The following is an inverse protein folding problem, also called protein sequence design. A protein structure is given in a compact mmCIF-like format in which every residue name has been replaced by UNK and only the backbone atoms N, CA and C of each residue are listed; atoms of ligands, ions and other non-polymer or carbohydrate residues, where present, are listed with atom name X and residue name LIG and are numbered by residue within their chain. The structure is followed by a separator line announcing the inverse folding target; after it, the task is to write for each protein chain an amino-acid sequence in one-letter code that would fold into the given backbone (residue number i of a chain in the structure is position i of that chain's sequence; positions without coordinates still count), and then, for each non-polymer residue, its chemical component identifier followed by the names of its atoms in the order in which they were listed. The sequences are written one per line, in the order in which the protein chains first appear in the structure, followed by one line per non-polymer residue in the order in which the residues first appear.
data_IF_768705752383
#
_entry.id   IF_768705752383
#
_cell.length_a   1.000
_cell.length_b   1.000
_cell.length_c   1.000
_cell.angle_alpha   90.00
_cell.angle_beta   90.00
_cell.angle_gamma   90.00
#
_symmetry.space_group_name_H-M   'P 1'
#
loop_
_entity.id
_entity.type
_entity.pdbx_description
1 polymer ?
#
# COMPACT_ATOMS: atom_id res chain seq x y z
N UNK A 1 -8.90 18.72 8.25
CA UNK A 1 -9.97 19.01 7.17
C UNK A 1 -10.52 20.53 6.81
N UNK A 2 -10.67 21.33 8.18
CA UNK A 2 -10.90 22.49 7.71
C UNK A 2 -9.92 23.09 6.22
N UNK A 3 -7.98 22.72 7.60
CA UNK A 3 -7.30 23.04 6.74
C UNK A 3 -7.08 22.85 5.01
N UNK A 4 -7.49 21.54 4.96
CA UNK A 4 -7.52 21.38 3.55
C UNK A 4 -8.03 21.93 2.56
N UNK A 5 -9.39 22.03 2.98
CA UNK A 5 -10.15 22.89 2.50
C UNK A 5 -10.07 24.38 2.22
N UNK A 6 -9.97 24.57 3.14
CA UNK A 6 -9.51 26.40 3.12
C UNK A 6 -8.40 26.55 2.33
N UNK A 7 -7.42 25.39 1.78
CA UNK A 7 -5.99 26.19 1.06
C UNK A 7 -6.68 25.19 -0.37
N UNK A 8 -7.50 24.47 -0.52
CA UNK A 8 -7.89 23.96 -1.84
C UNK A 8 -7.29 22.45 -2.09
N UNK A 9 -6.93 21.95 -1.32
CA UNK A 9 -6.26 20.99 -1.10
C UNK A 9 -7.07 19.56 -1.01
N UNK A 10 -6.67 18.40 -1.87
CA UNK A 10 -6.90 17.10 -1.71
C UNK A 10 -6.15 15.99 -1.08
N UNK A 11 -6.90 15.32 0.11
CA UNK A 11 -5.87 14.01 0.12
C UNK A 11 -6.11 12.86 -0.80
N UNK A 12 -5.46 12.28 -1.07
CA UNK A 12 -5.58 11.48 -2.18
C UNK A 12 -5.10 9.80 -1.51
N UNK A 13 -5.11 9.70 -0.54
CA UNK A 13 -4.69 8.55 0.45
C UNK A 13 -4.65 8.66 1.88
N UNK A 14 -5.30 8.15 2.65
CA UNK A 14 -4.83 8.28 4.26
C UNK A 14 -5.06 7.05 5.21
N UNK A 15 -4.68 6.79 6.45
CA UNK A 15 -4.70 5.65 7.15
C UNK A 15 -6.01 4.39 6.71
N UNK A 16 -5.51 3.42 6.82
CA UNK A 16 -6.16 2.37 6.44
C UNK A 16 -6.28 1.42 8.08
N UNK A 17 -5.43 0.25 7.70
CA UNK A 17 -5.01 -0.70 9.05
C UNK A 17 -3.69 -1.24 9.16
N UNK A 18 -3.33 -1.72 9.86
CA UNK A 18 -1.93 -2.34 9.82
C UNK A 18 -0.58 -1.32 9.79
N UNK A 19 0.37 -1.78 10.28
CA UNK A 19 1.61 -1.08 10.33
C UNK A 19 2.90 -1.91 9.42
N UNK A 20 3.87 -0.97 9.65
CA UNK A 20 4.75 -1.91 8.82
C UNK A 20 5.36 -2.65 9.75
N UNK A 21 5.15 -2.89 11.40
CA UNK A 21 5.97 -4.13 11.87
C UNK A 21 4.87 -4.87 12.54
N UNK A 22 3.34 -4.50 12.55
CA UNK A 22 2.23 -5.04 12.71
C UNK A 22 1.37 -5.13 11.24
N UNK A 23 1.45 -5.53 10.62
CA UNK A 23 0.62 -5.45 9.74
C UNK A 23 -0.49 -6.75 9.41
N UNK A 24 -1.31 -7.14 8.31
CA UNK A 24 -1.99 -7.57 7.34
C UNK A 24 -1.65 -9.85 7.90
N UNK A 25 -0.35 -9.32 7.88
CA UNK A 25 0.49 -11.03 7.88
C UNK A 25 0.17 -11.76 9.48
N UNK A 26 0.24 -10.72 10.34
CA UNK A 26 -0.68 -11.17 11.70
C UNK A 26 -2.13 -10.88 12.12
N UNK A 27 -2.58 -12.60 11.85
CA UNK A 27 -3.88 -13.07 12.10
C UNK A 27 -4.19 -12.83 13.36
N UNK A 28 -3.45 -12.98 14.78
CA UNK A 28 -4.22 -11.85 15.79
C UNK A 28 -4.57 -10.82 15.90
N UNK A 29 -4.30 -9.45 15.26
CA UNK A 29 -4.23 -8.62 15.06
C UNK A 29 -6.12 -8.20 13.62
N UNK A 30 -6.72 -8.96 13.07
CA UNK A 30 -7.18 -9.33 12.20
C UNK A 30 -8.41 -8.51 12.57
N UNK A 31 -9.14 -9.33 14.08
CA UNK A 31 -10.45 -8.40 14.26
C UNK A 31 -10.42 -6.96 14.48
N UNK A 32 -8.84 -6.35 15.14
CA UNK A 32 -8.50 -4.99 15.39
C UNK A 32 -8.45 -4.35 14.09
N UNK A 33 -8.31 -4.62 12.78
CA UNK A 33 -7.43 -4.10 11.96
C UNK A 33 -9.02 -4.11 11.04
N UNK A 34 -9.91 -5.04 11.13
CA UNK A 34 -11.20 -4.93 10.56
C UNK A 34 -12.05 -3.64 11.25
N UNK A 35 -12.00 -3.76 12.63
CA UNK A 35 -12.59 -2.66 12.96
C UNK A 35 -11.94 -1.22 12.60
N UNK A 36 -10.58 -1.06 12.45
CA UNK A 36 -9.96 0.00 11.43
C UNK A 36 -10.31 0.30 10.26
N UNK A 37 -10.30 -0.73 9.37
CA UNK A 37 -10.77 -0.46 8.09
C UNK A 37 -12.29 -0.09 7.80
N UNK A 38 -13.60 -0.94 8.76
CA UNK A 38 -14.34 -0.47 8.48
C UNK A 38 -14.99 1.70 9.28
N UNK A 39 -14.08 1.86 9.99
CA UNK A 39 -13.92 3.35 10.03
C UNK A 39 -13.35 4.15 9.65
N UNK A 40 -12.02 3.97 9.28
CA UNK A 40 -11.32 4.20 7.89
C UNK A 40 -11.80 4.38 6.92
N UNK A 41 -12.04 3.27 6.06
CA UNK A 41 -12.79 3.43 4.73
C UNK A 41 -14.09 4.62 4.87
N UNK A 42 -14.99 3.95 5.81
CA UNK A 42 -16.31 4.90 5.81
C UNK A 42 -15.86 6.45 6.09
N UNK A 43 -14.49 6.81 6.61
CA UNK A 43 -14.43 8.16 7.07
C UNK A 43 -13.58 8.76 5.52
N UNK A 44 -13.07 8.19 5.18
CA UNK A 44 -12.50 8.37 3.92
C UNK A 44 -13.67 8.50 2.34
N UNK A 45 -14.75 7.73 2.75
CA UNK A 45 -16.16 7.79 1.67
C UNK A 45 -16.44 9.02 2.04
N UNK A 46 -16.87 9.45 3.08
CA UNK A 46 -17.36 10.37 3.88
C UNK A 46 -17.02 12.23 3.43
N UNK A 47 -15.51 11.64 3.67
CA UNK A 47 -14.73 12.81 3.00
C UNK A 47 -14.16 13.19 1.82
N UNK A 48 -14.77 12.29 0.94
CA UNK A 48 -14.40 12.11 -0.46
C UNK A 48 -12.69 11.72 -1.16
N UNK A 49 -12.14 10.79 0.01
CA UNK A 49 -10.83 10.73 -0.47
C UNK A 49 -10.61 9.48 -0.93
N UNK A 50 -10.24 9.02 -2.06
CA UNK A 50 -9.99 7.42 -2.96
C UNK A 50 -9.73 6.54 -2.18
N UNK A 51 -8.69 6.80 -1.49
CA UNK A 51 -7.93 5.94 -1.51
C UNK A 51 -7.33 5.50 0.54
N UNK A 52 -7.44 4.16 0.73
CA UNK A 52 -6.93 4.34 2.25
C UNK A 52 -5.64 3.21 2.28
N UNK A 53 -4.36 3.73 3.01
CA UNK A 53 -2.98 2.57 2.79
C UNK A 53 -3.15 1.78 3.94
N UNK A 54 -2.90 0.53 3.69
CA UNK A 54 -2.54 -0.65 4.69
C UNK A 54 -0.99 -0.91 4.48
N UNK A 55 -0.36 -1.53 5.17
CA UNK A 55 0.75 -2.61 5.47
C UNK A 55 0.99 -4.16 5.70
N UNK A 56 1.61 -4.69 4.85
CA UNK A 56 1.84 -6.15 4.88
C UNK A 56 1.90 -6.76 6.29
N UNK A 57 3.19 -6.10 7.09
CA UNK A 57 3.79 -6.82 8.56
C UNK A 57 5.19 -6.79 7.79
N UNK A 58 5.73 -7.73 8.98
CA UNK A 58 7.21 -7.80 9.56
C UNK A 58 7.17 -8.90 9.28
N UNK A 59 8.44 -9.78 8.16
CA UNK A 59 8.77 -11.18 8.09
C UNK A 59 9.18 -12.41 8.27
N UNK A 60 9.28 -11.40 10.08
CA UNK A 60 9.57 -12.20 11.07
C UNK A 60 8.06 -12.84 11.61
N UNK A 61 6.78 -12.54 11.31
CA UNK A 61 5.97 -13.31 12.00
C UNK A 61 5.60 -14.42 11.49
N UNK A 62 5.97 -14.83 9.91
CA UNK A 62 5.65 -16.08 9.12
C UNK A 62 6.50 -16.03 8.07
N UNK A 63 6.62 -17.32 7.25
CA UNK A 63 6.79 -17.25 5.72
C UNK A 63 6.17 -16.20 4.62
N UNK A 64 6.52 -16.14 3.50
CA UNK A 64 6.08 -15.01 2.82
C UNK A 64 4.65 -15.54 2.16
N UNK A 65 4.73 -17.10 2.09
CA UNK A 65 3.60 -17.95 1.38
C UNK A 65 2.30 -17.61 2.38
N UNK A 66 2.58 -18.20 3.85
CA UNK A 66 1.71 -17.97 4.66
C UNK A 66 1.40 -16.23 5.21
N UNK A 67 2.52 -15.27 4.67
CA UNK A 67 2.27 -13.78 4.60
C UNK A 67 0.81 -13.81 4.25
N UNK A 68 1.29 -14.30 2.21
CA UNK A 68 0.10 -13.95 1.28
C UNK A 68 -1.46 -15.02 2.00
N UNK A 69 -1.46 -15.76 2.59
CA UNK A 69 -2.61 -16.18 2.90
C UNK A 69 -3.36 -15.33 3.89
N UNK A 70 -2.78 -14.99 4.95
CA UNK A 70 -2.96 -14.28 5.97
C UNK A 70 -3.35 -13.28 5.32
N UNK A 71 -2.99 -12.32 4.48
CA UNK A 71 -3.08 -10.90 3.86
C UNK A 71 -4.39 -11.46 3.35
N UNK A 72 -4.62 -12.10 1.87
CA UNK A 72 -5.88 -12.63 1.49
C UNK A 72 -6.93 -13.13 2.46
N UNK A 73 -6.84 -13.55 3.43
CA UNK A 73 -8.25 -13.69 4.49
C UNK A 73 -8.61 -12.21 4.53
N UNK A 74 -7.76 -11.15 5.30
CA UNK A 74 -8.44 -10.15 5.82
C UNK A 74 -8.90 -9.09 4.66
N UNK A 75 -7.78 -9.27 3.76
CA UNK A 75 -8.19 -7.97 2.22
C UNK A 75 -9.41 -8.50 1.56
N UNK A 76 -10.09 -9.70 1.63
CA UNK A 76 -11.34 -10.20 0.96
C UNK A 76 -12.52 -9.91 1.91
N UNK A 77 -12.00 -10.03 3.27
CA UNK A 77 -13.73 -8.90 3.88
C UNK A 77 -12.86 -7.59 3.80
N UNK A 78 -12.26 -7.02 3.59
CA UNK A 78 -11.92 -5.57 3.69
C UNK A 78 -12.87 -4.46 2.38
N UNK A 79 -11.91 -5.83 1.26
CA UNK A 79 -12.45 -4.91 -0.15
C UNK A 79 -14.08 -5.15 -0.40
N UNK A 80 -15.05 -5.77 0.28
CA UNK A 80 -16.53 -5.86 0.24
C UNK A 80 -16.85 -4.65 1.48
N UNK A 81 -16.65 -4.11 2.15
CA UNK A 81 -16.84 -2.72 2.71
C UNK A 81 -16.04 -1.43 1.80
N UNK A 82 -14.90 -1.74 0.96
CA UNK A 82 -14.33 -0.68 0.32
C UNK A 82 -14.89 -0.87 -0.93
N UNK A 83 -15.79 -1.60 -1.20
CA UNK A 83 -16.63 -1.37 -2.48
C UNK A 83 -17.53 -1.03 -2.50
N UNK A 84 -18.57 -1.00 -1.20
CA UNK A 84 -19.34 -0.48 -1.11
C UNK A 84 -19.34 1.11 -0.99
N UNK A 85 -18.48 1.03 -0.16
CA UNK A 85 -17.85 2.78 0.10
C UNK A 85 -17.32 3.59 -1.33
N UNK A 86 -16.71 2.87 -2.28
CA UNK A 86 -16.39 3.23 -3.51
C UNK A 86 -14.52 3.70 -3.31
N UNK A 87 -14.06 3.16 -1.96
CA UNK A 87 -13.05 3.50 -1.44
C UNK A 87 -11.94 2.08 -2.07
N UNK A 88 -10.36 2.48 -2.46
CA UNK A 88 -9.60 1.91 -2.39
C UNK A 88 -8.53 1.10 -1.74
N UNK A 89 -8.70 0.42 -1.21
CA UNK A 89 -7.67 -0.32 -0.37
C UNK A 89 -6.16 -0.33 -0.70
N UNK A 90 -5.22 0.27 -0.41
CA UNK A 90 -3.77 -0.10 -0.91
C UNK A 90 -2.86 -0.21 -0.50
N UNK A 91 -2.08 -1.13 -0.72
CA UNK A 91 -0.92 -1.92 -0.22
C UNK A 91 0.13 -1.54 -0.37
N UNK A 92 0.88 -0.59 0.38
CA UNK A 92 2.14 0.07 0.00
C UNK A 92 3.53 -1.55 0.01
N UNK A 93 3.78 -0.81 -1.49
CA UNK A 93 5.86 -1.64 -1.43
C UNK A 93 6.33 -0.89 -0.82
N UNK A 94 7.66 -1.39 -0.08
CA UNK A 94 8.52 -0.68 0.77
C UNK A 94 9.75 -1.47 0.29
N UNK A 95 10.79 -0.60 0.65
CA UNK A 95 12.13 -1.28 0.21
C UNK A 95 12.59 -2.14 1.98
N UNK A 96 13.09 -3.44 2.11
CA UNK A 96 13.47 -4.25 3.56
C UNK A 96 15.46 -3.64 3.05
N UNK A 97 15.89 -3.58 1.71
CA UNK A 97 17.41 -3.60 1.98
C UNK A 97 17.78 -1.89 3.14
N UNK A 98 17.49 -0.98 3.16
CA UNK A 98 17.75 0.65 3.20
C UNK A 98 16.99 1.01 4.71
N UNK A 99 15.57 0.85 4.19
CA UNK A 99 14.84 1.45 4.93
C UNK A 99 13.82 0.71 6.28
N UNK A 100 13.61 -0.20 5.44
CA UNK A 100 12.13 -1.18 6.24
C UNK A 100 12.85 -2.70 6.41
N UNK A 101 13.87 -2.93 7.47
CA UNK A 101 14.78 -4.42 7.26
C UNK A 101 13.45 -5.21 7.63
N UNK A 102 12.92 -6.16 6.97
CA UNK A 102 12.16 -7.25 7.49
C UNK A 102 10.40 -6.95 6.81
N UNK A 103 10.05 -5.93 6.02
CA UNK A 103 9.22 -5.64 5.68
C UNK A 103 8.58 -6.58 4.65
N UNK A 104 7.43 -7.22 4.91
CA UNK A 104 6.98 -8.29 3.58
C UNK A 104 6.72 -8.21 2.42
N UNK A 105 5.81 -7.06 2.25
CA UNK A 105 5.75 -6.90 0.77
C UNK A 105 6.55 -5.44 0.31
N UNK A 106 8.22 -6.02 0.04
CA UNK A 106 8.97 -5.61 -0.77
C UNK A 106 9.68 -6.09 -1.78
N UNK A 107 8.45 -6.15 -2.69
CA UNK A 107 9.12 -6.57 -4.28
C UNK A 107 7.61 -6.83 -5.07
N UNK A 108 7.29 -6.37 -6.28
CA UNK A 108 6.63 -6.08 -7.20
C UNK A 108 5.71 -7.74 -7.85
N UNK A 109 6.16 -9.17 -7.60
CA UNK A 109 6.37 -10.31 -7.65
C UNK A 109 4.81 -10.59 -6.36
N UNK A 110 5.32 -10.47 -5.32
CA UNK A 110 4.53 -10.76 -3.91
C UNK A 110 3.18 -9.84 -4.29
N UNK A 111 3.59 -8.65 -4.34
CA UNK A 111 2.29 -7.35 -4.30
C UNK A 111 1.50 -8.01 -5.46
N UNK A 112 1.83 -8.23 -6.67
CA UNK A 112 0.98 -8.50 -7.45
C UNK A 112 0.56 -9.99 -7.60
N UNK A 113 0.93 -10.73 -6.77
CA UNK A 113 0.54 -12.29 -6.39
C UNK A 113 -0.84 -11.96 -5.47
N UNK A 114 -0.40 -11.19 -4.76
CA UNK A 114 -1.67 -10.46 -3.48
C UNK A 114 -3.03 -10.21 -4.03
N UNK A 115 -2.55 -9.07 -5.02
CA UNK A 115 -4.05 -8.55 -5.84
C UNK A 115 -4.41 -9.28 -6.58
N UNK A 116 -3.70 -10.50 -7.36
CA UNK A 116 -4.31 -11.59 -8.13
C UNK A 116 -5.16 -12.83 -7.23
N UNK A 117 -4.98 -13.20 -6.29
CA UNK A 117 -5.98 -13.36 -4.66
C UNK A 117 -6.96 -12.37 -4.38
N UNK A 118 -6.79 -11.35 -4.24
CA UNK A 118 -7.85 -11.20 -3.72
C UNK A 118 -8.79 -10.84 -4.77
N UNK A 119 -8.66 -10.33 -5.64
CA UNK A 119 -9.38 -10.38 -7.24
C UNK A 119 -10.53 -9.37 -7.04
N UNK A 120 -9.84 -8.26 -6.66
CA UNK A 120 -11.07 -7.17 -6.57
C UNK A 120 -10.37 -5.20 -6.88
N UNK A 121 -11.27 -4.75 -7.59
CA UNK A 121 -10.84 -3.92 -8.29
C UNK A 121 -10.58 -2.79 -7.14
N UNK A 122 -10.96 -2.94 -5.71
CA UNK A 122 -10.65 -1.88 -4.45
C UNK A 122 -9.55 -2.51 -3.95
N UNK A 123 -8.88 -3.36 -4.66
CA UNK A 123 -7.36 -3.85 -3.71
C UNK A 123 -6.20 -3.29 -5.16
N UNK A 124 -5.86 -2.46 -4.99
CA UNK A 124 -4.59 -2.19 -5.47
C UNK A 124 -3.09 -1.91 -4.58
N UNK A 125 -1.85 -1.56 -5.37
CA UNK A 125 -0.81 -1.21 -4.74
C UNK A 125 -0.18 0.07 -4.61
N UNK A 126 -0.18 1.10 -3.47
CA UNK A 126 0.72 1.89 -3.79
C UNK A 126 2.13 1.44 -4.32
N UNK A 127 2.19 1.93 -5.45
CA UNK A 127 3.89 1.87 -5.61
C UNK A 127 4.60 2.94 -5.38
N UNK A 128 5.63 2.90 -4.10
CA UNK A 128 6.12 3.62 -4.13
C UNK A 128 7.91 3.99 -5.21
N UNK A 129 8.17 4.81 -6.13
CA UNK A 129 8.91 4.61 -7.16
C UNK A 129 10.42 4.50 -6.05
N UNK A 130 10.59 5.18 -5.20
CA UNK A 130 12.06 5.66 -4.02
C UNK A 130 12.11 3.81 -3.87
N UNK A 131 11.13 3.33 -3.31
CA UNK A 131 11.27 2.03 -2.69
C UNK A 131 11.54 1.36 -3.73
N UNK A 132 11.13 0.85 -4.84
CA UNK A 132 11.08 -0.16 -5.87
C UNK A 132 12.44 0.50 -6.71
N UNK A 133 12.91 1.58 -6.69
CA UNK A 133 14.11 1.79 -7.28
C UNK A 133 15.00 0.91 -6.83
N UNK A 134 15.61 1.01 -5.09
CA UNK A 134 16.22 0.38 -4.50
C UNK A 134 16.17 -1.25 -4.48
N UNK A 135 15.10 -1.47 -4.71
CA UNK A 135 14.88 -3.23 -4.50
C UNK A 135 14.70 -3.95 -5.99
N UNK A 136 14.52 -3.01 -7.25
CA UNK A 136 13.96 -3.61 -8.44
C UNK A 136 14.63 -3.40 -9.33
N UNK A 137 14.82 -1.72 -9.58
CA UNK A 137 14.88 -1.02 -10.82
C UNK A 137 13.82 -1.52 -11.90
N UNK A 138 14.19 -1.24 -13.10
CA UNK A 138 13.27 -1.41 -14.30
C UNK A 138 11.58 -0.85 -13.78
N UNK A 139 11.51 0.23 -13.83
CA UNK A 139 10.23 1.22 -13.26
C UNK A 139 9.44 1.14 -14.05
N UNK A 140 10.26 1.36 -15.64
CA UNK A 140 8.98 1.86 -16.62
C UNK A 140 8.44 0.51 -17.06
N UNK A 141 9.09 -0.58 -17.26
CA UNK A 141 8.54 -1.83 -17.71
C UNK A 141 7.62 -2.34 -16.80
N UNK A 142 7.85 -2.20 -15.21
CA UNK A 142 7.34 -2.89 -14.17
C UNK A 142 5.99 -2.39 -13.85
N UNK A 143 6.01 -1.25 -14.00
CA UNK A 143 4.60 -0.04 -14.06
C UNK A 143 3.71 -0.82 -15.11
N UNK A 144 4.11 -0.52 -16.66
CA UNK A 144 3.88 -0.12 -17.72
C UNK A 144 3.07 -1.91 -18.06
N UNK A 145 3.37 -2.57 -17.94
CA UNK A 145 2.66 -4.12 -17.54
C UNK A 145 2.13 -4.19 -16.90
N UNK A 146 2.13 -3.92 -15.69
CA UNK A 146 1.42 -4.16 -14.44
C UNK A 146 0.46 -3.10 -14.14
N UNK A 147 0.03 -2.00 -14.34
CA UNK A 147 -0.71 -0.84 -14.34
C UNK A 147 -1.70 -1.25 -13.62
N UNK A 148 -2.76 -2.23 -14.00
CA UNK A 148 -3.87 -2.50 -13.43
C UNK A 148 -4.10 -3.10 -12.04
N UNK A 149 -2.84 -3.33 -11.41
CA UNK A 149 -2.41 -3.35 -10.19
C UNK A 149 -2.15 -2.17 -9.27
N UNK A 150 -2.06 -1.13 -9.80
CA UNK A 150 -1.20 0.04 -9.02
C UNK A 150 -2.52 0.98 -9.11
N UNK A 151 -2.65 0.99 -8.09
CA UNK A 151 -4.18 2.62 -7.36
C UNK A 151 -3.19 3.44 -7.13
N UNK A 152 -1.94 3.56 -6.75
CA UNK A 152 -1.44 4.96 -6.26
C UNK A 152 -0.42 4.51 -6.37
N UNK A 153 0.73 6.02 -6.34
CA UNK A 153 2.03 6.04 -6.93
C UNK A 153 2.94 7.37 -5.36
N UNK A 154 3.72 6.96 -4.96
CA UNK A 154 4.64 7.50 -3.98
C UNK A 154 6.15 7.68 -4.91
N UNK A 155 6.73 9.43 -4.41
CA UNK A 155 7.66 9.53 -5.08
C UNK A 155 8.55 10.03 -3.97
N UNK A 156 10.10 9.51 -4.35
CA UNK A 156 11.01 11.00 -3.64
C UNK A 156 13.04 10.53 -4.28
N UNK A 157 13.43 11.08 -4.24
CA UNK A 157 14.61 10.92 -4.97
C UNK A 157 15.14 9.96 -4.14
N UNK A 158 15.92 9.06 -5.10
CA UNK A 158 17.26 8.30 -4.52
C UNK A 158 18.71 8.43 -5.10
N UNK A 159 19.58 8.37 -4.25
CA UNK A 159 19.66 8.08 -2.98
C UNK A 159 19.28 8.67 -2.13
N UNK A 160 19.01 8.31 -0.89
CA UNK A 160 18.41 9.17 0.56
C UNK A 160 17.47 9.67 0.57
N UNK A 161 16.31 9.14 -0.02
CA UNK A 161 14.75 9.80 -0.71
C UNK A 161 14.68 11.60 -0.32
N UNK A 162 15.68 11.94 -0.91
CA UNK A 162 15.75 13.32 -1.31
C UNK A 162 14.81 14.08 -2.10
N UNK A 163 14.62 15.33 -2.39
CA UNK A 163 13.92 16.32 -3.46
C UNK A 163 13.65 15.36 -4.90
N UNK A 164 12.93 15.43 -5.53
CA UNK A 164 13.12 15.21 -7.14
C UNK A 164 13.95 15.61 -8.20
N UNK A 165 15.25 16.55 -7.58
CA UNK A 165 15.99 17.06 -8.29
C UNK A 165 17.15 16.31 -9.30
N UNK A 166 18.00 16.98 -10.00
CA UNK A 166 19.35 16.89 -10.42
C UNK A 166 20.23 16.05 -10.13
N UNK A 167 20.34 15.49 -8.96
CA UNK A 167 20.90 15.03 -7.90
C UNK A 167 20.61 13.69 -7.33
N UNK A 168 19.83 13.13 -8.37
CA UNK A 168 19.19 11.77 -8.28
C UNK A 168 19.09 10.90 -9.31
N UNK A 169 18.82 9.39 -8.81
CA UNK A 169 19.22 8.57 -10.47
C UNK A 169 17.70 8.25 -11.20
N UNK A 170 16.43 8.60 -10.58
CA UNK A 170 15.74 8.34 -11.32
C UNK A 170 15.17 9.43 -11.60
N UNK A 171 15.21 9.56 -13.29
CA UNK A 171 14.53 10.31 -14.31
C UNK A 171 12.96 10.54 -14.46
N UNK A 172 12.24 11.34 -13.50
CA UNK A 172 10.83 11.96 -13.50
C UNK A 172 10.51 12.36 -14.56
#
# INVERSE_FOLDING_TARGET
WDALKKHGLVATMVSGAGSIKDGLNNTAKHPQFMEDFKKNIKAASDAGWPNVITMAGDRSQCSDEEGLDNCEIILKEAVKIAEDYKVTVCMELLNSKVNHAGYMCDNTIWGFELCRRVDSPRFKLLYDIYHMQIMEGDLIRTITENIKYIGHFHTAGNPGRHELDENQEINY
#
